data_IF_166731734934
#
_entry.id   IF_166731734934
#
_cell.length_a   1.000
_cell.length_b   1.000
_cell.length_c   1.000
_cell.angle_alpha   90.00
_cell.angle_beta   90.00
_cell.angle_gamma   90.00
#
_symmetry.space_group_name_H-M   'P 1'
#
loop_
_entity.id
_entity.type
_entity.pdbx_description
1 polymer ?
#
# COMPACT_ATOMS: atom_id res chain seq x y z
N UNK A 1 -19.04 -2.31 -30.36
CA UNK A 1 -18.60 -0.56 -30.09
C UNK A 1 -17.63 -0.66 -29.00
N UNK A 2 -16.66 0.16 -29.30
CA UNK A 2 -15.37 0.28 -28.73
C UNK A 2 -15.05 1.67 -27.76
N UNK A 3 -15.55 0.89 -26.15
CA UNK A 3 -15.28 2.00 -25.63
C UNK A 3 -13.79 2.15 -24.95
N UNK A 4 -12.80 3.10 -25.79
CA UNK A 4 -11.40 3.44 -25.58
C UNK A 4 -11.42 4.14 -23.65
N UNK A 5 -11.14 3.07 -23.15
CA UNK A 5 -11.10 3.61 -21.79
C UNK A 5 -10.15 4.80 -22.10
N UNK A 6 -10.22 5.96 -21.46
CA UNK A 6 -9.37 7.19 -20.89
C UNK A 6 -8.57 6.38 -19.64
N UNK A 7 -7.44 6.09 -19.84
CA UNK A 7 -6.42 5.84 -18.52
C UNK A 7 -6.34 7.57 -17.70
N UNK A 8 -6.88 7.83 -17.24
CA UNK A 8 -6.34 9.07 -16.00
C UNK A 8 -4.71 8.62 -15.78
N UNK A 9 -3.89 8.79 -16.36
CA UNK A 9 -2.72 8.49 -15.39
C UNK A 9 -2.64 10.69 -14.65
N UNK A 10 -2.82 9.50 -13.52
CA UNK A 10 -2.94 10.73 -12.31
C UNK A 10 -1.52 11.24 -11.99
N UNK A 11 -0.80 11.85 -12.85
CA UNK A 11 0.84 12.05 -12.50
C UNK A 11 0.83 12.73 -10.99
N UNK A 12 0.98 12.19 -9.77
CA UNK A 12 0.91 13.38 -8.50
C UNK A 12 2.17 14.03 -8.62
N UNK A 13 2.40 15.55 -8.37
CA UNK A 13 3.05 16.11 -8.44
C UNK A 13 3.63 16.24 -6.53
N UNK A 14 5.35 16.12 -6.53
CA UNK A 14 5.67 15.87 -5.24
C UNK A 14 5.21 16.56 -4.40
N UNK A 15 4.70 18.09 -4.73
CA UNK A 15 4.40 18.69 -3.55
C UNK A 15 2.66 18.40 -3.59
N UNK A 16 2.29 17.40 -3.91
CA UNK A 16 0.85 16.79 -3.46
C UNK A 16 1.22 15.69 -2.20
N UNK A 17 2.37 15.16 -1.80
CA UNK A 17 2.58 14.34 -1.36
C UNK A 17 2.75 14.32 0.35
N UNK A 18 1.98 13.40 1.01
CA UNK A 18 1.81 13.91 2.79
C UNK A 18 3.45 13.35 3.22
N UNK A 19 3.61 14.17 3.70
CA UNK A 19 5.21 13.83 4.32
C UNK A 19 4.50 14.36 5.74
N UNK A 20 4.68 13.43 6.82
CA UNK A 20 4.44 13.59 8.55
C UNK A 20 5.02 14.88 8.90
N UNK A 21 5.11 15.51 9.24
CA UNK A 21 5.89 16.80 10.20
C UNK A 21 5.89 16.60 11.77
N UNK A 22 4.48 15.72 11.72
CA UNK A 22 4.33 15.64 13.40
C UNK A 22 5.42 14.55 13.91
N UNK A 23 5.96 14.41 15.68
CA UNK A 23 7.04 14.17 16.32
C UNK A 23 5.37 13.31 16.79
N UNK A 24 4.35 13.02 17.12
CA UNK A 24 3.44 11.94 17.83
C UNK A 24 3.66 10.94 16.90
N UNK A 25 4.24 9.62 17.28
CA UNK A 25 3.91 8.35 16.44
C UNK A 25 3.31 7.38 17.70
N UNK A 26 2.70 6.38 17.10
CA UNK A 26 2.19 5.22 17.91
C UNK A 26 2.96 4.21 17.84
N UNK A 27 2.69 3.51 18.71
CA UNK A 27 3.14 2.16 18.21
C UNK A 27 2.43 1.08 18.32
N UNK A 28 2.74 0.18 17.34
CA UNK A 28 1.38 -0.79 16.86
C UNK A 28 2.64 -2.54 16.51
N UNK A 29 2.04 -3.16 17.23
CA UNK A 29 2.46 -4.42 17.22
C UNK A 29 4.62 -4.03 17.33
N UNK A 30 4.91 -3.49 18.17
CA UNK A 30 6.41 -3.29 18.73
C UNK A 30 7.27 -2.18 17.80
N UNK A 31 6.17 -1.71 16.87
CA UNK A 31 6.43 -0.74 15.55
C UNK A 31 6.08 0.56 15.56
N UNK A 32 7.16 1.23 15.49
CA UNK A 32 7.08 3.27 15.27
C UNK A 32 6.35 3.07 13.82
N UNK A 33 5.24 3.76 14.07
CA UNK A 33 4.03 3.98 12.96
C UNK A 33 3.95 6.02 13.09
N UNK A 34 4.01 6.39 11.88
CA UNK A 34 3.74 7.82 11.61
C UNK A 34 2.31 8.28 12.08
N UNK A 35 1.59 7.28 11.13
CA UNK A 35 -0.11 7.55 10.87
C UNK A 35 -1.10 6.10 12.03
N UNK A 36 -1.94 6.13 12.62
CA UNK A 36 -2.29 5.21 12.76
C UNK A 36 -3.55 4.60 11.59
N UNK A 37 -3.25 5.48 10.52
CA UNK A 37 -4.21 5.18 9.37
C UNK A 37 -3.56 3.97 8.08
N UNK A 38 -4.46 3.98 7.42
CA UNK A 38 -4.07 2.91 5.84
C UNK A 38 -5.17 1.92 5.83
N UNK A 39 -5.13 1.40 4.78
CA UNK A 39 -5.82 0.30 4.15
C UNK A 39 -6.43 -0.70 4.74
N UNK A 40 -7.25 -1.77 5.20
CA UNK A 40 -7.52 -2.80 5.65
C UNK A 40 -7.07 -3.71 4.33
N UNK A 41 -7.32 -5.02 4.61
CA UNK A 41 -6.79 -6.25 4.11
C UNK A 41 -8.05 -6.07 2.75
N UNK A 42 -7.42 -5.99 1.57
CA UNK A 42 -9.35 -6.01 0.83
C UNK A 42 -8.30 -5.66 -0.97
N UNK A 43 -9.25 -5.75 -1.70
CA UNK A 43 -9.15 -5.69 -2.94
C UNK A 43 -8.04 -4.70 -3.99
N UNK A 44 -8.00 -3.24 -3.03
CA UNK A 44 -6.84 -2.41 -2.92
C UNK A 44 -5.90 -2.47 -3.36
N UNK A 45 -5.22 -3.48 -1.66
CA UNK A 45 -4.07 -3.67 -1.07
C UNK A 45 -3.85 -4.85 -1.84
N UNK A 46 -4.35 -5.56 -2.99
CA UNK A 46 -3.79 -6.37 -3.56
C UNK A 46 -2.59 -6.18 -4.67
N UNK A 47 -2.92 -4.56 -4.94
CA UNK A 47 -2.14 -3.86 -6.11
C UNK A 47 -0.95 -3.22 -5.44
N UNK A 48 0.07 -3.27 -6.11
CA UNK A 48 1.29 -2.54 -5.66
C UNK A 48 0.70 -1.14 -6.24
N UNK A 49 0.62 -0.81 -6.96
CA UNK A 49 0.50 1.13 -7.01
C UNK A 49 -0.77 1.21 -5.94
N UNK A 50 -1.70 0.83 -5.58
CA UNK A 50 -2.85 0.87 -4.49
C UNK A 50 -1.65 0.96 -3.10
N UNK A 51 -0.97 -0.02 -3.04
CA UNK A 51 0.16 0.28 -2.00
C UNK A 51 0.90 1.21 -1.38
N UNK A 52 1.51 1.86 -2.42
CA UNK A 52 2.47 2.96 -3.13
C UNK A 52 1.38 4.12 -2.93
N UNK A 53 0.62 4.32 -3.76
CA UNK A 53 -0.06 5.57 -3.49
C UNK A 53 -1.22 5.75 -2.17
N UNK A 54 -1.33 5.17 -1.16
CA UNK A 54 -1.79 5.30 -0.13
C UNK A 54 -0.59 5.58 0.76
N UNK A 55 0.03 5.47 0.75
CA UNK A 55 1.49 5.68 1.40
C UNK A 55 2.03 7.18 1.20
N UNK A 56 2.24 7.62 -0.37
CA UNK A 56 2.16 8.78 -0.49
C UNK A 56 1.20 10.02 -0.19
N UNK A 57 -0.29 9.34 0.12
CA UNK A 57 -0.86 9.87 0.53
C UNK A 57 -1.16 9.86 2.38
N UNK A 58 -0.33 9.03 2.68
CA UNK A 58 -0.21 9.44 4.48
C UNK A 58 -0.55 8.54 5.06
N UNK A 59 -0.65 6.96 4.86
CA UNK A 59 -1.13 6.04 5.03
C UNK A 59 -0.01 5.17 5.43
N UNK A 60 0.12 4.70 6.46
CA UNK A 60 1.38 3.76 7.38
C UNK A 60 1.22 2.73 7.71
N UNK A 61 0.25 2.59 8.17
CA UNK A 61 -0.72 0.94 8.89
C UNK A 61 -1.57 0.11 7.18
N UNK A 62 -0.74 -0.65 6.50
CA UNK A 62 -1.20 -0.99 5.41
C UNK A 62 -1.13 -2.65 5.84
N UNK A 63 -2.81 -3.26 5.33
CA UNK A 63 -2.55 -4.49 5.86
C UNK A 63 -2.72 -4.89 4.38
N UNK A 64 -2.04 -5.74 4.09
CA UNK A 64 -2.15 -6.96 2.55
C UNK A 64 -3.49 -7.45 2.93
N UNK A 65 -3.50 -7.54 1.39
CA UNK A 65 -4.94 -8.94 0.93
C UNK A 65 -4.09 -9.88 1.22
N UNK A 66 -5.10 -10.94 1.87
CA UNK A 66 -4.78 -12.17 1.87
C UNK A 66 -4.40 -13.01 1.32
N UNK A 67 -3.32 -13.77 1.16
CA UNK A 67 -2.75 -15.13 -0.07
C UNK A 67 -3.33 -15.77 0.27
N UNK A 68 -3.20 -16.68 -0.73
CA UNK A 68 -4.35 -18.24 -0.92
C UNK A 68 -3.12 -19.19 -1.46
N UNK A 69 -3.33 -20.13 -1.05
CA UNK A 69 -2.27 -21.83 -1.44
C UNK A 69 -3.62 -22.23 -2.73
N UNK A 70 -4.51 -21.94 -2.94
CA UNK A 70 -5.91 -22.37 -3.97
C UNK A 70 -5.98 -21.65 -4.75
N UNK A 71 -4.81 -21.10 -5.60
CA UNK A 71 -4.76 -19.83 -6.54
C UNK A 71 -5.45 -19.91 -7.79
N UNK A 72 -6.32 -21.12 -8.44
CA UNK A 72 -6.88 -21.33 -9.86
C UNK A 72 -8.04 -21.88 -9.50
N UNK A 73 -8.80 -21.28 -8.70
CA UNK A 73 -10.19 -21.40 -8.48
C UNK A 73 -10.94 -20.52 -9.62
N UNK A 74 -12.15 -21.16 -10.04
CA UNK A 74 -12.29 -20.11 -10.70
C UNK A 74 -13.53 -19.83 -9.99
N UNK A 75 -13.96 -18.56 -9.73
CA UNK A 75 -15.27 -17.86 -9.02
C UNK A 75 -15.74 -17.00 -9.91
N UNK A 76 -17.22 -17.16 -9.62
CA UNK A 76 -18.16 -16.45 -10.20
C UNK A 76 -17.88 -15.20 -9.81
N UNK A 77 -18.25 -14.24 -11.35
CA UNK A 77 -18.08 -12.73 -10.72
C UNK A 77 -19.61 -11.86 -11.05
N UNK A 78 -20.09 -10.97 -10.25
CA UNK A 78 -19.30 -10.18 -9.42
C UNK A 78 -18.69 -11.35 -8.17
N UNK A 79 -17.89 -10.93 -7.77
CA UNK A 79 -17.42 -11.46 -6.05
C UNK A 79 -17.46 -10.90 -4.87
N UNK A 80 -18.26 -9.20 -5.16
CA UNK A 80 -18.78 -8.30 -4.55
C UNK A 80 -19.81 -8.00 -4.90
N UNK A 81 -20.65 -8.26 -3.86
CA UNK A 81 -21.83 -6.86 -3.65
C UNK A 81 -21.89 -6.18 -2.91
N UNK A 82 -21.81 -4.54 -3.64
CA UNK A 82 -20.98 -3.46 -3.05
C UNK A 82 -22.12 -2.71 -2.48
N UNK A 83 -23.64 -2.99 -2.50
CA UNK A 83 -25.04 -2.27 -1.95
C UNK A 83 -24.85 -1.59 -0.69
N UNK A 84 -24.63 -2.30 0.28
CA UNK A 84 -24.70 -1.79 1.73
C UNK A 84 -23.28 -2.34 2.11
N UNK A 85 -23.44 -3.37 2.77
CA UNK A 85 -22.41 -4.06 3.57
C UNK A 85 -21.14 -4.36 2.84
N UNK A 86 -20.94 -3.98 1.76
CA UNK A 86 -20.19 -4.31 0.94
C UNK A 86 -19.40 -5.83 1.12
N UNK A 87 -20.00 -7.10 0.76
CA UNK A 87 -19.68 -8.46 1.45
C UNK A 87 -19.17 -9.23 0.27
N UNK A 88 -18.31 -10.08 0.60
CA UNK A 88 -17.51 -10.78 -0.17
C UNK A 88 -18.43 -12.27 -0.66
N UNK A 89 -19.01 -11.89 -1.63
CA UNK A 89 -19.74 -13.50 -2.17
C UNK A 89 -19.18 -14.67 -2.32
N UNK A 90 -17.93 -14.43 -2.40
CA UNK A 90 -16.85 -15.61 -2.51
C UNK A 90 -15.76 -15.16 -2.24
N UNK A 91 -14.72 -16.17 -2.15
CA UNK A 91 -13.18 -15.62 -2.05
C UNK A 91 -12.47 -14.40 -3.27
N UNK A 92 -11.70 -13.63 -2.80
CA UNK A 92 -11.51 -12.36 -3.73
C UNK A 92 -10.25 -12.14 -4.08
N UNK A 93 -9.53 -13.14 -3.58
CA UNK A 93 -8.21 -12.84 -4.02
C UNK A 93 -7.65 -13.04 -6.02
N UNK A 94 -7.18 -12.58 -6.69
CA UNK A 94 -7.35 -12.96 -7.95
C UNK A 94 -6.32 -13.46 -8.69
N UNK A 95 -5.04 -13.12 -7.43
CA UNK A 95 -3.65 -13.64 -7.97
C UNK A 95 -2.86 -14.73 -7.43
N UNK A 96 -2.62 -15.45 -8.48
CA UNK A 96 -1.76 -16.25 -8.19
C UNK A 96 -0.56 -15.84 -7.20
N UNK A 97 -0.27 -17.14 -6.26
CA UNK A 97 1.12 -16.80 -5.46
C UNK A 97 2.16 -16.20 -5.96
N UNK A 98 2.75 -16.70 -7.03
CA UNK A 98 3.59 -15.91 -7.75
C UNK A 98 3.61 -14.62 -8.00
N UNK A 99 2.15 -14.22 -8.53
CA UNK A 99 1.59 -12.76 -8.92
C UNK A 99 1.45 -11.58 -7.62
N UNK A 100 0.82 -12.33 -6.35
CA UNK A 100 1.18 -11.75 -5.59
C UNK A 100 2.24 -11.09 -4.80
N UNK A 101 3.26 -12.55 -5.09
CA UNK A 101 4.59 -12.10 -4.71
C UNK A 101 4.92 -10.97 -5.18
N UNK A 102 5.18 -10.71 -6.77
CA UNK A 102 5.56 -9.85 -7.60
C UNK A 102 5.03 -8.44 -7.17
N UNK A 103 3.89 -8.11 -6.90
CA UNK A 103 2.90 -7.23 -6.54
C UNK A 103 3.39 -7.02 -5.30
N UNK A 104 4.16 -7.58 -3.86
CA UNK A 104 4.24 -7.09 -2.84
C UNK A 104 5.65 -6.85 -2.88
N UNK A 105 6.67 -7.72 -3.56
CA UNK A 105 7.64 -7.19 -3.40
C UNK A 105 7.91 -5.63 -4.58
N UNK A 106 7.45 -5.72 -5.20
CA UNK A 106 7.56 -3.65 -6.11
C UNK A 106 7.21 -3.14 -4.89
N UNK A 107 5.59 -3.37 -4.17
CA UNK A 107 5.52 -2.41 -3.23
C UNK A 107 6.47 -2.32 -2.14
N UNK A 108 7.20 -3.35 -1.71
CA UNK A 108 8.00 -3.49 -1.14
C UNK A 108 9.15 -1.95 -1.39
N UNK A 109 9.88 -2.85 -2.29
CA UNK A 109 11.02 -1.97 -2.96
C UNK A 109 11.10 -0.67 -3.23
N UNK A 110 9.96 0.09 -3.96
CA UNK A 110 9.17 0.91 -4.01
C UNK A 110 9.02 1.76 -2.50
N UNK A 111 8.51 1.28 -1.86
CA UNK A 111 8.28 1.70 -0.36
C UNK A 111 9.54 2.68 -0.05
N UNK A 112 10.43 1.33 0.37
CA UNK A 112 11.50 1.73 1.03
C UNK A 112 12.36 2.58 0.40
N UNK A 113 12.26 2.68 -1.49
CA UNK A 113 12.91 3.95 -1.86
C UNK A 113 12.25 5.35 -1.83
N UNK A 114 11.32 5.30 -1.74
CA UNK A 114 10.35 6.13 -1.37
C UNK A 114 10.64 7.15 -0.26
N UNK A 115 10.66 5.73 0.88
CA UNK A 115 11.17 6.91 2.31
C UNK A 115 12.56 7.78 2.56
N UNK A 116 14.16 6.38 1.87
CA UNK A 116 14.79 6.91 1.29
C UNK A 116 14.89 8.51 0.74
N UNK A 117 14.10 8.74 -0.18
CA UNK A 117 14.19 9.95 -1.17
C UNK A 117 13.17 10.95 -0.61
N UNK A 118 12.60 10.69 0.42
CA UNK A 118 11.32 11.72 0.87
C UNK A 118 11.56 11.65 2.70
N UNK A 119 11.95 10.91 3.36
CA UNK A 119 12.40 11.26 4.57
C UNK A 119 13.25 12.13 5.17
N UNK A 120 12.65 13.51 5.55
CA UNK A 120 13.57 14.60 5.74
C UNK A 120 14.33 14.68 6.86
N UNK A 121 13.93 13.54 7.79
CA UNK A 121 14.90 12.68 8.54
C UNK A 121 16.52 11.97 8.44
N UNK A 122 16.33 11.05 6.99
CA UNK A 122 17.41 10.59 6.81
C UNK A 122 18.67 11.64 5.95
N UNK A 123 18.20 13.03 5.94
CA UNK A 123 19.09 14.34 6.02
C UNK A 123 20.41 14.42 7.06
N UNK A 124 19.22 14.06 8.10
CA UNK A 124 20.28 14.47 9.87
C UNK A 124 20.72 13.14 10.20
N UNK A 125 21.00 12.01 9.90
CA UNK A 125 21.83 11.45 10.24
C UNK A 125 23.27 11.20 10.29
N UNK A 126 23.88 12.47 10.69
CA UNK A 126 25.36 12.85 11.03
C UNK A 126 25.72 11.99 11.66
N UNK A 127 26.73 10.86 11.81
CA UNK A 127 27.07 9.25 12.26
C UNK A 127 27.27 10.10 13.62
N UNK A 128 26.84 9.52 14.54
CA UNK A 128 27.05 9.67 15.96
C UNK A 128 28.67 8.97 16.38
N UNK A 129 29.65 9.43 15.63
CA UNK A 129 31.05 9.03 16.23
C UNK A 129 31.90 10.49 15.50
N UNK A 130 31.71 11.58 16.85
CA UNK A 130 32.89 12.44 16.89
C UNK A 130 31.83 13.29 18.52
N UNK A 131 32.37 12.64 19.88
CA UNK A 131 32.15 13.33 20.90
C UNK A 131 32.64 12.54 21.92
N UNK A 132 33.43 12.54 22.55
CA UNK A 132 34.50 11.90 23.62
C UNK A 132 34.55 10.61 23.95
#
# INVERSE_FOLDING_TARGET
MNIMRAGLFLVFQKSSFIVNMTTRRINVFNESCETPLGPAAGPHTQLAQNIIVSWLTGGRFIELKTVQILDRLELEKPCIDAEDECFNTEWSTEFTLLKAYDEYLKAWFALHLLEEMFDPRAKGKVNPSSSI
#
